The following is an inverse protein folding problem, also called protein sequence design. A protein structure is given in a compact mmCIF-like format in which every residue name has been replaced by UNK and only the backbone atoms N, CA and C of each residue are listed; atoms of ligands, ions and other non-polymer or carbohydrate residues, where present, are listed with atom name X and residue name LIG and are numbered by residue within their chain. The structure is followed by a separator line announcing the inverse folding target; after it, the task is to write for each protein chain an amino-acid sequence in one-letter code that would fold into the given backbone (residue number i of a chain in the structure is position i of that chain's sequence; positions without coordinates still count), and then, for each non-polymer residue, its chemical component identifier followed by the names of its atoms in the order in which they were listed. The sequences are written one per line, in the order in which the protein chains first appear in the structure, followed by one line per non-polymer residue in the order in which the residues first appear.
data_IF_798895244621
#
_entry.id   IF_798895244621
#
_cell.length_a   1.000
_cell.length_b   1.000
_cell.length_c   1.000
_cell.angle_alpha   90.00
_cell.angle_beta   90.00
_cell.angle_gamma   90.00
#
_symmetry.space_group_name_H-M   'P 1'
#
loop_
_entity.id
_entity.type
_entity.pdbx_description
1 polymer ?
#
# COMPACT_ATOMS: atom_id res chain seq x y z
N UNK A 1 -3.53 62.43 -16.94
CA UNK A 1 -2.97 61.40 -16.56
C UNK A 1 -3.60 60.15 -15.63
N UNK A 2 -4.16 58.93 -15.76
CA UNK A 2 -4.39 58.08 -15.25
C UNK A 2 -4.72 56.88 -15.95
N UNK A 3 -3.76 56.23 -16.64
CA UNK A 3 -3.24 54.72 -17.01
C UNK A 3 -3.89 53.63 -15.64
N UNK A 4 -4.52 52.60 -16.37
CA UNK A 4 -4.47 51.47 -15.83
C UNK A 4 -4.70 51.20 -14.67
N UNK A 5 -5.59 50.37 -13.90
CA UNK A 5 -5.85 49.01 -13.08
C UNK A 5 -7.42 48.79 -13.18
N UNK A 6 -7.26 47.58 -14.14
CA UNK A 6 -8.40 46.93 -14.41
C UNK A 6 -7.99 45.12 -15.05
N UNK A 7 -6.76 44.71 -14.72
CA UNK A 7 -6.41 43.42 -15.25
C UNK A 7 -5.39 42.93 -14.25
N UNK A 8 -6.10 42.82 -12.88
CA UNK A 8 -5.48 42.10 -12.14
C UNK A 8 -6.28 41.51 -10.71
N UNK A 9 -7.91 40.98 -11.27
CA UNK A 9 -8.37 40.43 -10.33
C UNK A 9 -8.96 38.83 -11.18
N UNK A 10 -8.33 38.42 -12.67
CA UNK A 10 -8.46 37.28 -13.19
C UNK A 10 -7.71 36.03 -12.71
N UNK A 11 -6.73 36.82 -12.48
CA UNK A 11 -5.36 35.48 -12.42
C UNK A 11 -5.15 34.44 -11.33
N UNK A 12 -5.64 35.22 -10.07
CA UNK A 12 -5.48 34.31 -8.48
C UNK A 12 -6.31 32.91 -8.87
N UNK A 13 -7.03 32.60 -9.45
CA UNK A 13 -8.17 31.52 -9.11
C UNK A 13 -7.58 29.91 -10.46
N UNK A 14 -6.52 30.04 -10.70
CA UNK A 14 -6.36 28.85 -11.53
C UNK A 14 -5.41 28.18 -10.54
N UNK A 15 -5.84 26.94 -10.19
CA UNK A 15 -4.93 25.71 -9.73
C UNK A 15 -4.84 25.40 -7.73
N UNK A 16 -5.41 25.73 -7.02
CA UNK A 16 -5.54 24.60 -6.17
C UNK A 16 -5.93 23.25 -6.95
N UNK A 17 -5.16 22.68 -6.95
CA UNK A 17 -5.12 20.98 -7.54
C UNK A 17 -4.93 20.88 -5.98
N UNK A 18 -6.09 20.82 -5.82
CA UNK A 18 -6.10 19.49 -4.24
C UNK A 18 -5.82 18.38 -4.65
N UNK A 19 -4.49 17.29 -4.00
CA UNK A 19 -4.33 15.95 -4.50
C UNK A 19 -5.49 15.42 -3.85
N UNK A 20 -6.29 14.50 -4.84
CA UNK A 20 -7.03 13.70 -4.01
C UNK A 20 -7.01 12.54 -2.84
N UNK A 21 -7.47 12.84 -2.01
CA UNK A 21 -7.32 11.69 -0.89
C UNK A 21 -7.19 10.42 -1.46
N UNK A 22 -5.86 9.71 -0.77
CA UNK A 22 -5.28 8.80 -0.81
C UNK A 22 -6.65 7.55 -1.28
N UNK A 23 -8.02 7.78 -0.70
CA UNK A 23 -8.86 6.86 -0.17
C UNK A 23 -10.18 7.33 -1.84
N UNK A 24 -9.64 8.22 -2.88
CA UNK A 24 -11.02 8.11 -3.71
C UNK A 24 -10.39 7.26 -4.82
N UNK A 25 -11.07 6.34 -5.54
CA UNK A 25 -10.24 5.69 -6.28
C UNK A 25 -11.00 6.40 -7.56
N UNK A 26 -9.81 6.15 -8.96
CA UNK A 26 -8.89 6.78 -10.32
C UNK A 26 -9.10 6.03 -11.30
N UNK A 27 -10.36 6.32 -12.05
CA UNK A 27 -10.40 5.46 -13.10
C UNK A 27 -9.49 6.27 -14.43
N UNK A 28 -8.70 5.09 -15.32
CA UNK A 28 -7.75 5.58 -16.39
C UNK A 28 -7.99 4.97 -17.65
N UNK A 29 -7.87 5.40 -18.74
CA UNK A 29 -7.80 4.56 -19.51
C UNK A 29 -6.02 4.59 -20.21
N UNK A 30 -5.63 3.21 -20.93
CA UNK A 30 -4.85 2.84 -21.27
C UNK A 30 -4.68 3.48 -22.33
N UNK A 31 -3.13 4.67 -22.82
CA UNK A 31 -3.28 5.17 -23.95
C UNK A 31 -2.13 4.12 -24.53
N UNK A 32 -0.99 3.81 -24.02
CA UNK A 32 0.02 2.91 -24.82
C UNK A 32 0.37 1.89 -24.16
N UNK A 33 0.97 1.01 -25.26
CA UNK A 33 1.48 -0.29 -24.24
C UNK A 33 2.57 -1.06 -25.42
N UNK A 34 3.67 -1.11 -24.60
CA UNK A 34 4.89 -1.76 -25.01
C UNK A 34 4.93 -2.91 -24.99
N UNK A 35 4.47 -3.99 -25.64
CA UNK A 35 4.20 -5.72 -25.44
C UNK A 35 5.36 -6.24 -24.97
N UNK A 36 6.65 -6.21 -25.16
CA UNK A 36 7.85 -6.92 -24.93
C UNK A 36 8.66 -6.11 -23.35
N UNK A 37 8.19 -5.24 -23.07
CA UNK A 37 8.73 -4.55 -21.75
C UNK A 37 7.18 -4.82 -20.47
N UNK A 38 6.05 -5.07 -21.25
CA UNK A 38 5.23 -5.54 -20.14
C UNK A 38 4.65 -3.83 -19.61
N UNK A 39 4.90 -2.74 -20.44
CA UNK A 39 4.58 -1.79 -19.94
C UNK A 39 3.45 -0.93 -20.74
N UNK A 40 3.01 0.24 -19.78
CA UNK A 40 1.56 0.66 -20.11
C UNK A 40 1.82 2.21 -19.36
N UNK A 41 0.93 3.19 -20.98
CA UNK A 41 1.43 4.52 -20.08
C UNK A 41 -0.21 4.95 -20.55
N UNK A 42 -0.36 5.92 -19.78
CA UNK A 42 -1.45 6.88 -19.47
C UNK A 42 -1.22 7.96 -19.07
N UNK A 43 -2.63 8.98 -19.16
CA UNK A 43 -2.23 10.54 -18.09
C UNK A 43 -2.52 10.35 -16.72
N UNK A 44 -1.81 10.65 -15.64
CA UNK A 44 -2.14 10.35 -14.68
C UNK A 44 -2.10 11.84 -13.74
N UNK A 45 -2.81 12.37 -13.66
CA UNK A 45 -2.60 13.79 -12.82
C UNK A 45 -2.64 14.25 -11.22
N UNK A 46 -2.89 12.69 -10.44
CA UNK A 46 -2.64 12.69 -9.35
C UNK A 46 -2.03 11.18 -8.44
N UNK A 47 -1.72 10.61 -9.07
CA UNK A 47 -1.02 9.49 -9.22
C UNK A 47 0.16 9.48 -8.32
N UNK A 48 0.89 8.51 -7.67
CA UNK A 48 2.10 8.51 -7.01
C UNK A 48 2.94 7.29 -7.89
N UNK A 49 3.84 7.23 -8.01
CA UNK A 49 5.06 6.34 -7.93
C UNK A 49 5.14 5.19 -7.07
N UNK A 50 4.50 3.61 -7.25
CA UNK A 50 4.29 3.25 -6.36
C UNK A 50 2.61 2.44 -6.21
N UNK A 51 1.95 3.52 -6.55
CA UNK A 51 0.50 2.50 -6.23
C UNK A 51 -0.09 1.78 -7.48
N UNK A 52 -1.14 0.78 -6.87
CA UNK A 52 -1.33 -0.35 -7.53
C UNK A 52 -2.24 0.26 -8.48
N UNK A 53 -3.23 -0.49 -9.38
CA UNK A 53 -4.45 -0.44 -9.62
C UNK A 53 -4.69 -1.65 -10.58
N UNK A 54 -6.20 -1.93 -10.58
CA UNK A 54 -7.09 -3.15 -11.15
C UNK A 54 -7.11 -2.70 -12.80
N UNK A 55 -6.65 -3.83 -13.64
CA UNK A 55 -6.59 -3.33 -15.07
C UNK A 55 -7.99 -4.54 -15.50
N UNK A 56 -9.37 -3.59 -15.89
CA UNK A 56 -10.05 -4.39 -16.32
C UNK A 56 -10.74 -4.37 -18.08
N UNK A 57 -10.65 -5.01 -18.34
CA UNK A 57 -11.17 -5.41 -19.89
C UNK A 57 -12.47 -5.49 -19.81
N UNK A 58 -13.46 -4.60 -20.46
CA UNK A 58 -14.82 -4.81 -21.00
C UNK A 58 -15.31 -5.72 -22.39
N UNK A 59 -16.41 -6.25 -22.30
CA UNK A 59 -16.73 -7.50 -23.01
C UNK A 59 -17.75 -6.63 -23.20
N UNK A 60 -17.53 -6.11 -24.30
CA UNK A 60 -18.94 -5.38 -24.52
C UNK A 60 -19.64 -4.28 -23.62
N UNK A 61 -21.28 -3.78 -23.58
CA UNK A 61 -21.20 -2.55 -22.95
C UNK A 61 -21.88 -3.21 -22.05
N UNK A 62 -22.03 -4.29 -21.06
CA UNK A 62 -22.46 -5.12 -19.97
C UNK A 62 -21.34 -6.04 -18.99
N UNK A 63 -20.42 -6.18 -19.79
CA UNK A 63 -19.59 -7.26 -18.77
C UNK A 63 -18.36 -6.74 -18.94
N UNK A 64 -17.98 -6.90 -17.61
CA UNK A 64 -16.23 -6.23 -17.34
C UNK A 64 -15.66 -7.15 -16.71
N UNK A 65 -14.09 -7.81 -17.05
CA UNK A 65 -13.18 -8.76 -16.14
C UNK A 65 -11.73 -8.28 -15.81
N UNK A 66 -11.62 -8.71 -14.70
CA UNK A 66 -10.11 -7.88 -14.46
C UNK A 66 -8.70 -9.02 -14.71
N UNK A 67 -7.95 -8.83 -15.73
CA UNK A 67 -7.25 -9.00 -16.32
C UNK A 67 -5.87 -8.96 -16.25
N UNK A 68 -5.63 -8.39 -15.15
CA UNK A 68 -4.19 -7.92 -14.69
C UNK A 68 -4.33 -6.79 -13.61
N UNK A 69 -3.06 -6.53 -12.79
CA UNK A 69 -2.83 -5.08 -11.76
C UNK A 69 -1.27 -4.70 -12.95
N UNK A 70 -1.66 -3.28 -12.65
CA UNK A 70 -0.33 -2.14 -13.08
C UNK A 70 -0.28 -1.65 -11.63
N UNK A 71 1.27 -1.44 -11.75
CA UNK A 71 1.80 -0.80 -10.61
C UNK A 71 2.64 0.33 -11.04
N UNK A 72 2.26 1.66 -10.93
CA UNK A 72 3.59 3.14 -11.52
C UNK A 72 4.78 3.06 -11.01
N UNK A 73 5.37 2.72 -11.48
CA UNK A 73 7.13 2.96 -11.77
C UNK A 73 7.54 3.99 -11.87
N UNK A 74 7.02 5.05 -13.07
CA UNK A 74 7.68 6.00 -13.24
C UNK A 74 6.48 7.04 -14.08
N UNK A 75 6.42 8.60 -13.30
CA UNK A 75 5.78 9.57 -13.78
C UNK A 75 6.62 11.16 -14.49
N UNK A 76 6.32 10.99 -15.58
CA UNK A 76 6.93 12.16 -16.30
C UNK A 76 6.21 12.97 -16.65
N UNK A 77 5.71 14.49 -15.97
CA UNK A 77 4.71 15.69 -16.16
C UNK A 77 3.90 15.10 -16.03
N UNK A 78 2.80 14.95 -16.57
CA UNK A 78 1.52 14.45 -17.02
C UNK A 78 1.13 12.54 -17.33
N UNK A 79 2.42 11.87 -17.30
CA UNK A 79 2.07 10.99 -18.00
C UNK A 79 2.57 9.72 -17.03
N UNK A 80 1.96 8.89 -17.03
CA UNK A 80 2.71 7.91 -16.12
C UNK A 80 3.17 6.58 -16.71
N UNK A 81 4.09 5.70 -16.36
CA UNK A 81 4.32 4.58 -16.77
C UNK A 81 4.60 3.69 -16.01
N UNK A 82 3.59 2.40 -15.80
CA UNK A 82 3.45 1.53 -15.12
C UNK A 82 3.69 0.09 -15.57
N UNK A 83 4.07 -1.05 -14.84
CA UNK A 83 4.77 -2.40 -15.28
C UNK A 83 3.28 -3.41 -15.06
N UNK A 84 2.79 -4.13 -15.94
CA UNK A 84 1.85 -4.93 -15.68
C UNK A 84 2.81 -6.24 -14.96
N UNK A 85 2.04 -6.49 -13.90
CA UNK A 85 2.16 -7.49 -12.78
C UNK A 85 1.29 -8.70 -12.78
N UNK A 86 1.27 -9.81 -13.84
CA UNK A 86 0.09 -10.97 -13.50
C UNK A 86 -0.54 -11.06 -13.18
N UNK A 87 -1.99 -11.54 -12.82
CA UNK A 87 -2.95 -11.80 -12.01
C UNK A 87 -2.74 -12.80 -10.94
N UNK A 88 -1.45 -12.91 -10.07
CA UNK A 88 -1.36 -13.98 -9.13
C UNK A 88 -2.42 -13.09 -7.99
N UNK A 89 -2.51 -12.06 -8.04
CA UNK A 89 -3.39 -11.27 -7.18
C UNK A 89 -4.94 -11.41 -6.71
N UNK A 90 -5.35 -11.58 -7.64
CA UNK A 90 -6.80 -12.65 -7.73
C UNK A 90 -6.71 -13.68 -8.19
N UNK A 91 -5.69 -14.91 -7.95
CA UNK A 91 -6.20 -15.71 -8.78
C UNK A 91 -6.54 -16.93 -7.45
N UNK A 92 -7.81 -17.34 -8.51
CA UNK A 92 -8.51 -18.51 -7.79
C UNK A 92 -8.70 -20.09 -8.31
N UNK A 93 -8.34 -20.77 -7.64
CA UNK A 93 -8.09 -22.13 -8.10
C UNK A 93 -9.11 -23.01 -8.94
N UNK A 94 -10.10 -22.45 -8.66
CA UNK A 94 -11.34 -22.99 -8.92
C UNK A 94 -12.06 -22.15 -10.25
N UNK A 95 -11.65 -20.97 -10.70
CA UNK A 95 -11.64 -20.21 -11.75
C UNK A 95 -11.11 -19.90 -12.97
N UNK A 96 -11.27 -19.73 -14.14
CA UNK A 96 -10.78 -19.55 -14.87
C UNK A 96 -9.83 -18.45 -15.11
N UNK A 97 -8.16 -18.84 -14.97
CA UNK A 97 -7.74 -17.66 -15.37
C UNK A 97 -8.07 -16.60 -16.92
N UNK A 98 -8.66 -15.24 -16.79
CA UNK A 98 -8.61 -14.80 -18.55
C UNK A 98 -7.03 -14.86 -19.49
N UNK A 99 -7.66 -15.14 -20.02
CA UNK A 99 -6.79 -15.48 -21.24
C UNK A 99 -6.31 -14.33 -22.08
N UNK A 100 -7.36 -13.37 -21.98
CA UNK A 100 -6.87 -12.08 -22.57
C UNK A 100 -6.03 -10.97 -22.26
N UNK A 101 -5.07 -10.70 -23.44
CA UNK A 101 -3.67 -9.63 -23.07
C UNK A 101 -4.40 -8.38 -22.68
N UNK A 102 -3.59 -7.73 -21.86
CA UNK A 102 -4.24 -5.83 -21.47
C UNK A 102 -3.52 -5.08 -22.81
N UNK A 103 -4.61 -4.56 -22.91
CA UNK A 103 -4.86 -3.56 -24.72
C UNK A 103 -4.79 -2.08 -24.92
N UNK A 104 -4.82 -1.47 -25.17
CA UNK A 104 -5.39 0.20 -25.61
C UNK A 104 -6.07 -0.06 -25.44
N UNK A 105 -7.42 0.72 -24.26
CA UNK A 105 -8.63 1.32 -24.66
C UNK A 105 -9.08 0.45 -23.11
N UNK A 106 -8.53 -0.75 -22.46
CA UNK A 106 -8.43 -1.21 -21.21
C UNK A 106 -8.92 0.07 -20.27
N UNK A 107 -9.59 -0.26 -18.93
CA UNK A 107 -9.48 0.59 -17.27
C UNK A 107 -8.86 0.02 -16.54
N UNK A 108 -7.79 1.03 -16.23
CA UNK A 108 -7.61 0.99 -14.92
C UNK A 108 -7.85 2.12 -13.95
N UNK A 109 -8.21 1.11 -12.57
CA UNK A 109 -8.66 1.78 -11.72
C UNK A 109 -7.98 1.34 -10.51
N UNK A 110 -7.39 2.56 -9.94
CA UNK A 110 -6.14 2.98 -8.76
C UNK A 110 -7.32 3.35 -7.46
N UNK A 111 -6.95 2.72 -6.13
CA UNK A 111 -7.60 3.06 -5.32
C UNK A 111 -8.50 2.32 -4.55
N UNK A 112 -8.87 1.67 -5.42
CA UNK A 112 -10.17 0.81 -5.23
C UNK A 112 -10.25 0.38 -3.83
N UNK A 113 -9.37 0.22 -3.11
CA UNK A 113 -9.29 -0.98 -1.99
C UNK A 113 -8.95 0.12 -0.69
N UNK A 114 -8.72 1.56 -1.15
CA UNK A 114 -7.76 2.65 -0.45
C UNK A 114 -8.84 3.09 0.88
N UNK A 115 -10.14 2.42 1.42
CA UNK A 115 -10.98 2.67 2.05
C UNK A 115 -10.87 1.72 3.21
N UNK A 116 -10.06 0.97 3.08
CA UNK A 116 -9.67 -0.23 4.06
C UNK A 116 -8.12 -0.10 4.00
N UNK A 117 -7.80 -0.60 5.04
CA UNK A 117 -6.23 -0.41 5.50
C UNK A 117 -5.75 -1.16 7.23
N UNK A 118 -4.71 -1.50 6.75
CA UNK A 118 -3.87 -2.19 8.52
C UNK A 118 -3.22 -0.70 8.77
N UNK A 119 -3.12 -1.28 10.11
CA UNK A 119 -2.04 -0.15 10.92
C UNK A 119 -0.69 -1.22 11.68
N UNK A 120 0.27 -1.01 11.56
CA UNK A 120 1.38 -1.82 11.99
C UNK A 120 2.23 -0.79 13.18
N UNK A 121 1.93 -0.88 14.49
CA UNK A 121 2.01 0.11 15.14
C UNK A 121 2.73 -0.42 16.57
N UNK A 122 3.69 -0.14 18.03
CA UNK A 122 4.32 -0.77 18.78
C UNK A 122 3.46 -1.00 19.65
N UNK A 123 2.49 -0.18 19.63
CA UNK A 123 1.46 -0.11 21.17
C UNK A 123 -0.18 0.18 20.71
N UNK A 124 -1.05 -0.24 21.74
CA UNK A 124 -2.12 -0.24 21.85
C UNK A 124 -2.53 1.69 21.71
N UNK A 125 -1.88 2.35 21.98
CA UNK A 125 -1.96 3.79 22.57
C UNK A 125 -1.41 4.43 21.22
N UNK A 126 -0.58 3.90 20.47
CA UNK A 126 -0.53 4.39 18.96
C UNK A 126 -1.09 4.18 17.71
N UNK A 127 -1.62 3.12 18.27
CA UNK A 127 -2.31 1.87 17.28
C UNK A 127 -3.95 2.87 17.32
N UNK A 128 -4.52 3.38 18.42
CA UNK A 128 -5.53 4.00 18.47
C UNK A 128 -5.79 5.34 18.36
N UNK A 129 -4.78 5.87 18.32
CA UNK A 129 -3.85 7.30 18.06
C UNK A 129 -4.29 7.84 16.61
N UNK A 130 -3.63 6.56 15.93
CA UNK A 130 -3.82 6.42 14.16
C UNK A 130 -5.40 6.14 13.89
N UNK A 131 -5.92 5.30 14.33
CA UNK A 131 -7.27 4.95 14.07
C UNK A 131 -8.28 6.57 14.02
N UNK A 132 -7.90 7.10 15.14
CA UNK A 132 -8.99 7.77 15.46
C UNK A 132 -8.67 9.24 14.75
N UNK A 133 -7.63 9.29 14.25
CA UNK A 133 -7.10 10.93 13.76
C UNK A 133 -7.44 10.14 12.47
N UNK A 134 -7.85 8.99 11.45
CA UNK A 134 -7.69 8.99 10.06
C UNK A 134 -9.48 8.15 9.98
N UNK A 135 -10.39 8.88 10.60
CA UNK A 135 -11.71 8.44 10.67
C UNK A 135 -12.31 8.00 9.14
N UNK A 136 -11.46 8.26 8.13
CA UNK A 136 -12.43 8.08 6.72
C UNK A 136 -11.96 6.67 5.92
N UNK A 137 -11.05 6.02 6.86
CA UNK A 137 -10.39 4.75 6.91
C UNK A 137 -10.98 3.79 7.20
N UNK A 138 -11.72 2.76 7.24
CA UNK A 138 -12.09 1.45 7.69
C UNK A 138 -10.83 1.16 8.08
N UNK A 139 -10.14 0.35 8.94
CA UNK A 139 -9.20 -0.05 9.56
C UNK A 139 -9.42 -1.91 10.18
N UNK A 140 -9.19 -2.61 9.43
CA UNK A 140 -9.12 -3.85 9.95
C UNK A 140 -8.14 -3.90 10.87
N UNK A 141 -8.45 -5.01 11.86
CA UNK A 141 -8.03 -5.60 13.10
C UNK A 141 -6.42 -5.94 13.02
N UNK A 142 -5.65 -5.48 13.59
CA UNK A 142 -4.36 -5.83 13.45
C UNK A 142 -3.91 -7.93 14.02
N UNK A 143 -5.16 -7.86 14.73
CA UNK A 143 -5.59 -9.55 15.24
C UNK A 143 -5.69 -10.28 14.04
N UNK A 144 -6.04 -10.06 12.63
CA UNK A 144 -6.11 -10.42 11.76
C UNK A 144 -5.08 -11.33 11.01
N UNK A 145 -4.01 -9.94 10.81
CA UNK A 145 -2.81 -9.54 10.26
C UNK A 145 -1.71 -11.01 11.30
N UNK A 146 -2.12 -10.60 12.57
CA UNK A 146 -1.13 -12.03 13.70
C UNK A 146 -1.42 -13.33 13.73
N UNK A 147 -2.74 -13.36 13.57
CA UNK A 147 -3.19 -14.51 13.26
C UNK A 147 -2.78 -15.35 11.86
N UNK A 148 -3.35 -14.57 10.67
CA UNK A 148 -2.63 -15.28 9.64
C UNK A 148 -0.92 -15.60 9.79
N UNK A 149 -0.30 -14.42 9.89
CA UNK A 149 1.03 -14.71 10.65
C UNK A 149 1.99 -16.01 11.27
N UNK A 150 0.64 -16.39 12.57
CA UNK A 150 1.00 -17.85 12.92
C UNK A 150 0.70 -18.88 12.53
N UNK A 151 -0.63 -18.61 11.58
CA UNK A 151 -1.24 -19.73 10.84
C UNK A 151 -0.12 -19.91 9.84
N UNK A 152 0.90 -19.03 9.38
CA UNK A 152 1.99 -19.62 8.33
C UNK A 152 3.18 -19.87 9.45
N UNK A 153 3.29 -20.15 10.23
CA UNK A 153 4.39 -20.26 11.48
C UNK A 153 5.95 -19.38 11.41
N UNK A 154 4.61 -18.20 11.07
CA UNK A 154 5.48 -16.68 10.81
C UNK A 154 5.82 -16.30 12.34
N UNK A 155 7.10 -15.44 12.35
CA UNK A 155 7.05 -14.29 13.80
C UNK A 155 7.24 -12.79 13.25
N UNK A 156 8.37 -13.09 12.11
CA UNK A 156 8.92 -11.73 11.90
C UNK A 156 8.18 -11.57 10.15
N UNK A 157 7.31 -10.63 10.28
CA UNK A 157 6.29 -10.60 9.07
C UNK A 157 7.42 -10.31 7.86
N UNK A 158 7.30 -10.52 6.50
CA UNK A 158 8.07 -10.17 5.40
C UNK A 158 7.19 -9.70 4.61
N UNK A 159 7.87 -8.91 3.48
CA UNK A 159 7.11 -8.27 2.41
C UNK A 159 6.42 -9.41 1.88
N UNK A 160 5.86 -10.29 1.26
CA UNK A 160 5.54 -11.70 1.31
C UNK A 160 4.14 -11.94 1.86
N UNK A 161 4.42 -12.00 3.75
CA UNK A 161 3.36 -11.74 4.28
C UNK A 161 2.01 -10.43 4.07
N UNK A 162 2.78 -9.61 4.02
CA UNK A 162 2.34 -8.37 3.66
C UNK A 162 1.24 -8.57 2.14
N UNK A 163 1.91 -8.73 1.33
CA UNK A 163 1.46 -8.71 0.67
C UNK A 163 0.39 -9.60 -0.05
N UNK A 164 0.30 -10.94 0.56
CA UNK A 164 -0.41 -12.12 0.94
C UNK A 164 -1.78 -11.30 1.72
N UNK A 165 -1.65 -11.10 2.54
CA UNK A 165 -2.61 -10.78 3.70
C UNK A 165 -3.63 -9.62 3.04
N UNK A 166 -3.08 -8.75 2.45
CA UNK A 166 -3.31 -7.59 1.94
C UNK A 166 -4.56 -7.50 0.67
N UNK A 167 -3.93 -8.91 0.04
CA UNK A 167 -5.04 -9.40 -0.71
C UNK A 167 -5.87 -10.36 -0.28
N UNK A 168 -5.96 -10.81 0.88
CA UNK A 168 -6.83 -11.81 1.68
C UNK A 168 -8.21 -11.30 2.34
N UNK A 169 -7.53 -9.73 2.65
CA UNK A 169 -8.84 -9.04 3.33
C UNK A 169 -8.96 -7.77 2.36
N UNK A 170 -8.66 -7.83 1.19
CA UNK A 170 -8.73 -6.51 0.09
C UNK A 170 -9.00 -5.22 0.93
N UNK A 171 -7.05 -5.23 1.12
CA UNK A 171 -6.88 -4.42 2.00
C UNK A 171 -5.92 -3.27 0.62
N UNK A 172 -5.97 -1.76 0.41
CA UNK A 172 -5.14 -1.28 -0.04
C UNK A 172 -3.79 -0.26 0.56
N UNK A 173 -4.13 0.02 1.77
CA UNK A 173 -3.08 0.74 1.95
C UNK A 173 -2.65 0.28 3.60
N UNK A 174 -1.46 0.44 4.05
CA UNK A 174 -0.58 -0.43 5.02
C UNK A 174 0.01 1.27 5.69
N UNK A 175 -0.52 1.28 6.94
CA UNK A 175 0.11 2.45 7.94
C UNK A 175 1.14 1.52 8.87
N UNK A 176 1.99 2.28 8.88
CA UNK A 176 3.23 2.06 9.51
C UNK A 176 3.70 3.24 10.15
N UNK A 177 3.56 2.81 11.85
CA UNK A 177 4.50 4.14 12.23
C UNK A 177 5.63 3.04 12.56
N UNK A 178 6.97 4.14 12.15
CA UNK A 178 8.13 4.30 12.28
C UNK A 178 8.78 5.31 13.13
N UNK A 179 10.03 5.83 13.36
CA UNK A 179 10.24 6.12 14.29
C UNK A 179 10.07 8.04 14.13
N UNK A 180 9.50 8.42 14.71
CA UNK A 180 8.73 9.52 14.73
C UNK A 180 7.84 10.50 13.05
N UNK A 181 7.38 8.84 12.75
CA UNK A 181 6.98 9.15 11.10
C UNK A 181 5.83 7.86 11.31
N UNK A 182 4.36 8.63 10.99
CA UNK A 182 3.38 7.27 10.04
C UNK A 182 3.34 7.12 8.26
N UNK A 183 4.16 6.17 7.89
CA UNK A 183 4.31 5.71 6.53
C UNK A 183 2.99 5.13 6.19
N UNK A 184 2.19 5.96 5.30
CA UNK A 184 1.51 5.38 4.94
C UNK A 184 1.20 4.50 3.16
N UNK A 185 1.70 2.80 2.89
CA UNK A 185 2.30 2.60 1.79
C UNK A 185 0.74 1.97 0.89
N UNK A 186 1.22 1.85 -0.12
CA UNK A 186 0.51 0.70 -1.43
C UNK A 186 1.06 -0.63 -0.22
N UNK A 187 -0.42 -1.30 -0.35
CA UNK A 187 -0.73 -2.49 0.43
C UNK A 187 0.26 -3.59 -0.20
N UNK A 188 -0.03 -3.87 -1.84
CA UNK A 188 0.53 -4.62 -2.99
C UNK A 188 1.91 -4.27 -2.84
N UNK A 189 2.35 -3.55 -3.03
CA UNK A 189 3.46 -2.68 -3.75
C UNK A 189 4.52 -2.39 -2.31
N UNK A 190 4.34 -2.24 -1.12
CA UNK A 190 4.73 -1.33 -0.08
C UNK A 190 5.76 -0.20 -0.39
N UNK A 191 5.25 0.47 -1.47
CA UNK A 191 6.54 1.84 -1.34
C UNK A 191 5.44 2.88 -0.42
N UNK A 192 6.09 3.76 -0.15
CA UNK A 192 5.82 4.63 0.65
C UNK A 192 4.48 5.74 -0.07
N UNK A 193 3.76 5.96 -0.20
CA UNK A 193 2.48 7.28 -1.04
C UNK A 193 2.68 8.32 -0.36
N UNK A 194 2.63 8.40 1.03
CA UNK A 194 2.87 9.20 2.20
C UNK A 194 3.42 8.99 3.17
N UNK A 195 3.92 10.00 3.74
CA UNK A 195 4.65 10.43 5.32
C UNK A 195 4.10 11.41 6.02
N UNK A 196 3.35 11.04 7.05
CA UNK A 196 3.52 12.24 7.89
C UNK A 196 4.29 12.19 9.22
N UNK A 197 4.50 13.39 10.28
CA UNK A 197 4.75 13.27 11.12
C UNK A 197 4.00 12.80 12.33
N UNK A 198 4.86 12.06 12.82
CA UNK A 198 4.18 11.25 14.15
C UNK A 198 5.23 11.43 15.57
N UNK A 199 4.31 11.96 16.60
CA UNK A 199 5.56 11.75 17.70
C UNK A 199 5.49 10.32 18.29
N UNK A 200 6.75 9.69 18.81
CA UNK A 200 6.78 8.12 19.33
C UNK A 200 7.62 8.73 20.54
N UNK A 201 7.99 9.72 20.95
CA UNK A 201 8.91 10.21 22.05
C UNK A 201 8.06 9.29 23.15
N UNK A 202 7.11 9.54 23.41
CA UNK A 202 5.96 9.03 24.45
C UNK A 202 6.17 6.77 24.44
N UNK A 203 6.75 6.53 23.22
CA UNK A 203 6.65 4.70 23.47
C UNK A 203 7.60 4.42 23.96
N UNK A 204 7.43 3.99 25.21
CA UNK A 204 8.61 3.25 26.55
C UNK A 204 8.63 1.39 25.83
N UNK A 205 7.18 1.13 25.55
CA UNK A 205 7.02 -0.77 25.46
C UNK A 205 6.67 -0.70 23.72
N UNK A 206 6.97 -1.61 23.61
CA UNK A 206 6.89 -2.21 22.00
C UNK A 206 6.25 -3.72 21.73
N UNK A 207 5.17 -4.46 21.33
CA UNK A 207 4.72 -5.40 21.32
C UNK A 207 5.58 -6.19 20.24
N UNK A 208 5.68 -6.98 20.17
CA UNK A 208 6.21 -8.08 19.00
C UNK A 208 4.98 -8.75 18.20
N UNK A 209 4.72 -9.23 16.90
CA UNK A 209 5.60 -8.56 15.86
C UNK A 209 5.19 -6.79 15.69
N UNK A 210 4.05 -6.75 15.89
CA UNK A 210 3.58 -5.35 16.27
C UNK A 210 1.84 -5.30 17.35
N UNK A 211 1.57 -4.35 17.18
CA UNK A 211 0.43 -4.44 18.51
C UNK A 211 -0.80 -5.01 18.02
N UNK A 212 -1.32 -6.05 18.96
CA UNK A 212 -2.36 -6.89 18.25
C UNK A 212 -2.75 -7.44 20.44
N UNK A 213 -3.89 -7.52 19.99
CA UNK A 213 -4.55 -7.96 21.33
C UNK A 213 -4.71 -9.63 21.28
N UNK A 214 -3.98 -9.99 20.59
CA UNK A 214 -3.83 -11.76 20.48
C UNK A 214 -2.45 -12.08 20.76
N UNK A 215 -1.86 -12.55 21.58
CA UNK A 215 -0.39 -12.34 21.75
C UNK A 215 -0.24 -13.81 21.55
N UNK A 216 1.22 -14.34 21.14
CA UNK A 216 1.60 -15.73 20.52
C UNK A 216 1.96 -15.99 21.86
N UNK A 217 0.77 -17.29 22.25
CA UNK A 217 0.98 -18.23 23.38
C UNK A 217 2.79 -19.22 22.46
N UNK A 218 3.61 -19.38 22.36
CA UNK A 218 4.34 -19.91 22.40
C UNK A 218 3.76 -21.00 22.49
N UNK A 219 3.83 -22.28 21.42
CA UNK A 219 2.99 -23.58 21.79
C UNK A 219 3.89 -24.77 22.31
N UNK A 220 5.59 -24.05 22.78
CA UNK A 220 6.30 -24.83 23.81
C UNK A 220 6.93 -25.32 22.48
N UNK A 221 6.64 -25.72 21.15
CA UNK A 221 7.66 -26.19 20.05
C UNK A 221 9.13 -25.67 19.62
N UNK A 222 10.10 -26.78 19.74
CA UNK A 222 11.17 -26.12 19.08
C UNK A 222 11.24 -25.27 18.36
N UNK A 223 10.71 -25.15 17.22
CA UNK A 223 10.65 -24.21 16.43
C UNK A 223 10.16 -23.33 16.42
N UNK A 224 9.28 -22.92 17.44
CA UNK A 224 8.88 -21.74 18.21
C UNK A 224 9.87 -21.09 18.65
N UNK A 225 11.33 -21.76 19.70
CA UNK A 225 11.93 -21.21 19.86
C UNK A 225 13.65 -21.16 19.17
N UNK A 226 13.50 -21.43 18.32
CA UNK A 226 14.60 -21.20 16.94
C UNK A 226 14.14 -20.20 15.87
N UNK A 227 12.52 -19.79 15.92
CA UNK A 227 12.61 -18.70 14.97
C UNK A 227 13.02 -17.17 15.43
N UNK A 228 13.62 -16.39 14.62
CA UNK A 228 14.27 -15.12 14.51
C UNK A 228 13.19 -14.04 14.86
N UNK A 229 13.57 -13.49 16.10
CA UNK A 229 12.14 -12.70 16.86
C UNK A 229 13.09 -11.21 16.65
N UNK A 230 13.61 -11.31 15.46
CA UNK A 230 13.59 -9.02 14.93
C UNK A 230 13.31 -8.13 15.16
N UNK A 231 11.53 -8.22 15.36
CA UNK A 231 10.73 -7.64 14.81
C UNK A 231 10.28 -6.91 16.38
N UNK A 232 10.58 -7.98 17.40
CA UNK A 232 11.65 -7.23 18.49
C UNK A 232 12.45 -6.02 18.68
N UNK A 233 12.55 -5.45 18.24
CA UNK A 233 13.26 -4.56 17.63
C UNK A 233 12.25 -3.27 16.79
N UNK A 234 11.04 -3.24 17.35
CA UNK A 234 9.81 -2.63 16.64
C UNK A 234 10.60 -1.66 15.29
N UNK A 235 11.01 -0.16 15.92
CA UNK A 235 11.34 0.79 15.15
C UNK A 235 12.37 0.59 14.09
N UNK A 236 13.54 -0.88 14.04
CA UNK A 236 14.37 -0.93 13.32
C UNK A 236 14.32 -1.66 12.56
N UNK A 237 12.85 -2.57 13.03
CA UNK A 237 12.38 -3.76 11.93
C UNK A 237 12.00 -3.04 10.84
N UNK A 238 11.10 -2.33 11.01
CA UNK A 238 9.79 -1.28 10.51
C UNK A 238 10.22 -0.79 9.37
N UNK A 239 10.97 0.31 10.09
CA UNK A 239 12.59 1.09 9.46
C UNK A 239 12.76 0.27 8.22
N UNK A 240 13.65 -0.43 8.52
CA UNK A 240 13.90 -1.34 7.38
C UNK A 240 12.89 -2.04 6.32
N UNK A 241 11.95 -2.48 6.72
CA UNK A 241 10.79 -2.57 5.69
C UNK A 241 9.91 -1.49 5.20
N UNK A 242 10.21 -0.76 5.08
CA UNK A 242 9.41 0.64 5.05
C UNK A 242 10.49 0.97 3.72
N UNK A 243 12.25 1.13 4.48
CA UNK A 243 13.11 1.85 3.08
C UNK A 243 13.38 0.52 2.36
N UNK A 244 13.59 -0.60 2.76
CA UNK A 244 13.53 -1.99 1.31
C UNK A 244 12.08 -2.10 0.62
N UNK A 245 11.34 -1.91 0.89
CA UNK A 245 10.40 -2.59 0.23
C UNK A 245 9.99 -4.66 0.34
N UNK A 246 9.53 -4.02 -0.94
CA UNK A 246 9.90 -5.79 -1.31
C UNK A 246 11.51 -6.07 -1.35
N UNK A 247 11.90 -5.81 -1.13
CA UNK A 247 13.55 -6.34 -1.07
C UNK A 247 13.75 -6.69 0.10
N UNK A 248 12.87 -6.14 1.32
CA UNK A 248 13.22 -6.27 2.72
C UNK A 248 13.44 -8.00 2.55
N UNK A 249 15.06 -8.44 3.68
CA UNK A 249 14.91 -9.96 3.94
C UNK A 249 14.95 -9.90 5.17
N UNK A 250 15.57 -9.19 6.05
CA UNK A 250 15.43 -9.27 7.58
C UNK A 250 17.01 -8.27 7.83
N UNK A 251 16.57 -7.35 8.68
CA UNK A 251 17.80 -6.63 9.71
C UNK A 251 19.16 -7.45 10.10
N UNK A 252 19.92 -6.84 10.47
CA UNK A 252 21.03 -7.08 11.02
C UNK A 252 21.39 -6.82 12.20
N UNK A 253 21.29 -7.99 13.45
CA UNK A 253 21.25 -7.14 14.78
C UNK A 253 22.08 -7.82 15.16
N UNK A 254 23.82 -6.10 15.79
CA UNK A 254 24.76 -6.64 16.36
C UNK A 254 24.33 -7.67 17.57
N UNK A 255 24.66 -8.03 18.07
CA UNK A 255 24.37 -8.93 19.48
C UNK A 255 25.47 -8.27 20.06
N UNK A 256 25.41 -7.31 20.98
CA UNK A 256 25.89 -7.06 22.18
C UNK A 256 26.37 -8.00 23.08
#
# INVERSE_FOLDING_TARGET
MKKFIVASLCIAMHALMYAEALNSPIKITIDKIDTKSQTIQFLAPDLKVGETGIINHHFGDNYQGIIGIAQITHIDSAYASAKIINNKLLSQPYLPNPTIAVSKGDEIVFRLLNNQAFIIAPNLETYEKVRLENKEINFLNSDLMVAYLFDKGGFDPKPSFFNEVCQMYSVGLLYVITQNTLQILDCQSLIVLESKEFDTSAVTDTIAPFFSRIQYSSSGSLDASLKSKKSKHYFQYYQALVKEGMEFKTIKIKSK
#
